data_IF_959004219901
#
_entry.id   IF_959004219901
#
_cell.length_a   1.000
_cell.length_b   1.000
_cell.length_c   1.000
_cell.angle_alpha   90.00
_cell.angle_beta   90.00
_cell.angle_gamma   90.00
#
_symmetry.space_group_name_H-M   'P 1'
#
loop_
_entity.id
_entity.type
_entity.pdbx_description
1 polymer ?
#
# COMPACT_ATOMS: atom_id res chain seq x y z
N UNK A 1 -13.52 11.79 -16.62
CA UNK A 1 -12.93 11.60 -17.45
C UNK A 1 -13.36 13.01 -18.76
N UNK A 2 -12.70 14.02 -19.13
CA UNK A 2 -13.38 14.84 -20.15
C UNK A 2 -12.71 15.61 -20.81
N UNK A 3 -13.12 15.88 -22.36
CA UNK A 3 -11.87 16.39 -23.32
C UNK A 3 -11.30 18.01 -22.91
N UNK A 4 -12.05 18.87 -21.52
CA UNK A 4 -12.14 19.66 -21.19
C UNK A 4 -11.30 19.24 -19.93
N UNK A 5 -9.81 19.52 -20.13
CA UNK A 5 -8.91 19.63 -18.43
C UNK A 5 -9.35 20.22 -17.26
N UNK A 6 -9.97 22.05 -17.73
CA UNK A 6 -10.47 22.80 -16.35
C UNK A 6 -11.46 21.91 -15.67
N UNK A 7 -12.50 21.11 -16.10
CA UNK A 7 -13.63 20.38 -15.45
C UNK A 7 -12.96 19.42 -14.84
N UNK A 8 -12.08 19.19 -14.86
CA UNK A 8 -11.35 17.49 -14.40
C UNK A 8 -10.24 18.23 -12.99
N UNK A 9 -9.88 19.37 -13.37
CA UNK A 9 -8.58 20.17 -12.34
C UNK A 9 -10.22 20.89 -11.25
N UNK A 10 -11.35 21.53 -11.53
CA UNK A 10 -12.49 21.74 -10.70
C UNK A 10 -13.00 20.34 -10.03
N UNK A 11 -13.42 19.44 -10.88
CA UNK A 11 -13.40 18.47 -9.98
C UNK A 11 -12.55 17.64 -8.69
N UNK A 12 -11.36 17.65 -9.61
CA UNK A 12 -10.44 17.19 -8.41
C UNK A 12 -10.48 17.82 -7.36
N UNK A 13 -10.36 19.13 -7.74
CA UNK A 13 -9.74 19.96 -6.38
C UNK A 13 -11.58 20.50 -5.34
N UNK A 14 -12.39 20.07 -6.19
CA UNK A 14 -13.49 19.70 -5.19
C UNK A 14 -13.68 18.33 -3.95
N UNK A 15 -12.83 17.46 -5.01
CA UNK A 15 -12.70 16.06 -3.95
C UNK A 15 -11.78 16.58 -3.09
N UNK A 16 -10.58 17.04 -3.65
CA UNK A 16 -9.78 17.38 -2.33
C UNK A 16 -9.85 18.54 -0.74
N UNK A 17 -10.98 19.36 -1.75
CA UNK A 17 -11.49 20.42 -0.34
C UNK A 17 -11.93 19.77 0.76
N UNK A 18 -13.03 18.65 0.15
CA UNK A 18 -14.14 17.95 0.93
C UNK A 18 -13.27 16.56 1.60
N UNK A 19 -11.92 16.33 0.88
CA UNK A 19 -11.21 15.26 1.79
C UNK A 19 -10.47 15.87 3.01
N UNK A 20 -10.14 17.20 3.06
CA UNK A 20 -9.02 17.86 3.33
C UNK A 20 -9.78 18.25 5.52
N UNK A 21 -11.41 18.18 5.09
CA UNK A 21 -12.23 18.68 6.40
C UNK A 21 -12.62 17.55 6.25
N UNK A 22 -12.41 16.04 6.00
CA UNK A 22 -13.50 15.18 6.01
C UNK A 22 -12.94 14.07 7.20
N UNK A 23 -13.43 13.47 8.35
CA UNK A 23 -13.26 12.96 9.49
C UNK A 23 -14.57 11.63 9.60
N UNK A 24 -13.93 10.07 9.73
CA UNK A 24 -14.73 9.42 10.28
C UNK A 24 -13.89 8.41 11.47
N UNK A 25 -14.26 8.88 12.38
CA UNK A 25 -13.59 7.67 13.36
C UNK A 25 -13.80 6.39 13.42
N UNK A 26 -14.95 6.15 12.82
CA UNK A 26 -15.29 5.24 12.24
C UNK A 26 -14.10 3.97 11.68
N UNK A 27 -13.39 4.45 11.05
CA UNK A 27 -12.61 4.04 10.33
C UNK A 27 -11.16 4.84 10.34
N UNK A 28 -11.01 4.98 11.17
CA UNK A 28 -9.57 5.62 11.86
C UNK A 28 -9.06 6.47 11.18
N UNK A 29 -9.99 7.56 10.49
CA UNK A 29 -9.53 8.71 9.25
C UNK A 29 -10.00 10.07 10.34
N UNK A 30 -9.21 10.46 9.96
CA UNK A 30 -8.99 12.01 11.00
C UNK A 30 -8.33 12.93 10.29
N UNK A 31 -9.01 14.40 9.44
CA UNK A 31 -8.62 15.48 8.76
C UNK A 31 -7.11 16.00 9.26
N UNK A 32 -7.43 16.24 11.13
CA UNK A 32 -6.89 16.86 11.59
C UNK A 32 -6.04 16.29 13.04
N UNK A 33 -5.25 16.58 13.54
CA UNK A 33 -4.66 16.24 14.80
C UNK A 33 -5.27 16.86 16.14
N UNK A 34 -5.20 16.58 17.38
CA UNK A 34 -5.18 17.89 18.06
C UNK A 34 -4.62 19.14 17.96
N UNK A 35 -3.61 19.37 17.31
CA UNK A 35 -3.31 20.73 17.37
C UNK A 35 -3.15 21.28 16.42
N UNK A 36 -4.11 20.69 15.49
CA UNK A 36 -4.39 20.80 14.45
C UNK A 36 -3.84 21.19 12.94
N UNK A 37 -2.93 19.77 12.62
CA UNK A 37 -1.82 19.52 11.94
C UNK A 37 -2.75 18.40 11.38
N UNK A 38 -2.99 18.93 9.93
CA UNK A 38 -3.28 18.26 8.43
C UNK A 38 -3.11 17.12 8.21
N UNK A 39 -3.98 16.40 8.09
CA UNK A 39 -3.26 14.57 7.34
C UNK A 39 -3.73 14.62 6.09
N UNK A 40 -4.26 15.20 5.29
CA UNK A 40 -5.44 14.98 4.37
C UNK A 40 -4.99 15.59 3.14
N UNK A 41 -4.43 14.76 2.36
CA UNK A 41 -4.38 15.35 0.48
C UNK A 41 -4.53 14.27 -0.47
N UNK A 42 -4.92 14.57 -1.84
CA UNK A 42 -4.95 13.26 -2.69
C UNK A 42 -3.67 13.71 -3.52
N UNK A 43 -3.68 12.16 -4.30
CA UNK A 43 -2.32 12.06 -5.70
C UNK A 43 -3.45 12.07 -6.47
N UNK A 44 -2.88 12.96 -7.64
CA UNK A 44 -3.81 12.99 -9.00
C UNK A 44 -3.15 12.29 -9.73
N UNK A 45 -3.67 11.28 -10.76
CA UNK A 45 -3.02 10.54 -11.54
C UNK A 45 -3.51 10.81 -13.28
N UNK A 46 -2.91 11.68 -13.65
CA UNK A 46 -3.30 12.47 -14.93
C UNK A 46 -3.10 11.41 -15.86
N UNK A 47 -3.93 11.41 -17.10
CA UNK A 47 -3.17 10.07 -18.17
C UNK A 47 -4.30 11.12 -19.75
N UNK A 48 -3.89 10.77 -20.41
CA UNK A 48 -4.67 11.55 -21.71
C UNK A 48 -4.42 10.16 -22.61
N UNK A 49 -6.12 9.73 -23.27
CA UNK A 49 -6.35 8.48 -23.79
C UNK A 49 -7.04 9.04 -25.14
N UNK A 50 -6.49 9.00 -26.13
CA UNK A 50 -7.31 9.80 -27.26
C UNK A 50 -7.02 11.30 -26.80
N UNK A 51 -8.89 11.86 -27.44
CA UNK A 51 -9.15 13.18 -27.17
C UNK A 51 -9.50 13.26 -25.88
N UNK A 52 -9.58 12.74 -24.66
CA UNK A 52 -9.65 12.71 -23.47
C UNK A 52 -8.69 12.85 -22.27
N UNK A 53 -9.03 13.71 -21.48
CA UNK A 53 -8.21 13.65 -19.82
C UNK A 53 -9.17 12.23 -19.25
N UNK A 54 -8.15 11.73 -18.43
CA UNK A 54 -8.20 10.85 -17.33
C UNK A 54 -7.93 11.28 -16.07
N UNK A 55 -8.60 11.42 -15.45
CA UNK A 55 -7.69 11.49 -13.93
C UNK A 55 -8.20 10.72 -12.87
N UNK A 56 -7.62 9.77 -12.29
CA UNK A 56 -7.76 8.77 -10.80
C UNK A 56 -7.15 9.73 -9.63
N UNK A 57 -7.86 9.72 -8.79
CA UNK A 57 -7.66 10.78 -7.28
C UNK A 57 -7.27 9.73 -6.78
N UNK A 58 -6.11 9.16 -5.74
CA UNK A 58 -5.70 8.57 -4.83
C UNK A 58 -5.83 9.53 -3.50
N UNK A 59 -6.95 8.70 -2.57
CA UNK A 59 -6.71 9.70 -1.44
C UNK A 59 -5.46 9.27 -0.56
N UNK A 60 -5.06 10.33 0.35
CA UNK A 60 -4.09 10.11 1.00
C UNK A 60 -4.41 10.15 2.62
N UNK A 61 -3.67 9.70 3.75
CA UNK A 61 -4.33 10.40 5.01
C UNK A 61 -2.76 9.42 5.65
N UNK A 62 -1.85 10.43 6.41
CA UNK A 62 -1.00 10.20 6.93
C UNK A 62 -0.81 10.40 8.69
N UNK A 63 -1.70 10.11 9.13
CA UNK A 63 -2.60 9.45 10.71
C UNK A 63 -1.27 8.65 11.25
N UNK A 64 -1.32 8.94 12.21
CA UNK A 64 -0.33 7.95 13.15
C UNK A 64 -1.17 7.55 13.91
N UNK A 65 -0.81 6.48 15.17
CA UNK A 65 -1.12 6.22 16.27
C UNK A 65 0.09 4.97 16.66
N UNK A 66 -0.32 4.69 18.59
CA UNK A 66 0.41 4.16 19.00
C UNK A 66 0.97 2.95 18.33
N UNK A 67 0.01 2.38 17.85
CA UNK A 67 0.10 0.81 17.22
C UNK A 67 1.04 1.14 15.95
N UNK A 68 0.74 2.16 15.24
CA UNK A 68 0.88 2.44 13.92
C UNK A 68 1.83 3.75 13.99
N UNK A 69 3.31 4.05 14.41
CA UNK A 69 4.09 4.58 14.47
C UNK A 69 4.40 5.69 13.13
N UNK A 70 4.43 4.52 12.03
CA UNK A 70 5.01 5.11 10.93
C UNK A 70 3.77 5.47 10.01
N UNK A 71 2.07 4.99 10.20
CA UNK A 71 1.06 5.54 9.87
C UNK A 71 0.47 4.56 9.55
N UNK A 72 -1.26 4.91 10.36
CA UNK A 72 -2.38 4.35 9.70
C UNK A 72 -2.40 3.38 9.00
N UNK A 73 -2.50 4.18 7.92
CA UNK A 73 -2.43 4.01 6.23
C UNK A 73 -0.77 3.47 5.70
N UNK A 74 -0.13 3.20 6.11
CA UNK A 74 1.07 2.96 5.53
C UNK A 74 1.54 1.20 6.10
N UNK A 75 2.18 0.94 4.72
CA UNK A 75 2.69 -0.87 5.57
C UNK A 75 3.20 -0.80 6.95
N UNK A 76 2.39 -2.01 7.59
CA UNK A 76 2.81 -1.84 8.80
C UNK A 76 3.61 -2.92 9.48
N UNK A 77 4.27 -2.84 10.53
CA UNK A 77 5.43 -3.26 10.42
C UNK A 77 5.84 -5.05 10.64
N UNK A 78 5.25 -6.02 10.23
CA UNK A 78 5.22 -7.00 10.01
C UNK A 78 5.51 -7.33 8.65
N UNK A 79 5.53 -6.46 7.91
CA UNK A 79 5.23 -6.66 6.10
C UNK A 79 6.24 -5.70 5.43
N UNK A 80 6.94 -4.84 6.81
CA UNK A 80 8.02 -3.61 6.24
C UNK A 80 9.92 -4.73 5.79
N UNK A 81 10.07 -5.80 6.36
CA UNK A 81 10.85 -6.75 5.72
C UNK A 81 10.60 -6.69 4.43
N UNK A 82 9.71 -6.50 3.57
CA UNK A 82 9.86 -6.53 2.08
C UNK A 82 9.60 -4.97 1.42
N UNK A 83 8.34 -4.38 2.31
CA UNK A 83 8.35 -2.84 1.71
C UNK A 83 7.92 -1.72 3.08
N UNK A 84 8.57 -1.25 3.15
CA UNK A 84 8.51 -0.37 4.09
C UNK A 84 8.44 1.22 3.81
N UNK A 85 8.90 1.79 2.23
CA UNK A 85 9.23 3.19 1.79
C UNK A 85 6.92 2.84 1.76
N UNK A 86 6.75 4.81 1.35
CA UNK A 86 5.38 4.67 1.54
C UNK A 86 5.15 4.11 -0.26
N UNK A 87 3.86 3.89 -0.41
CA UNK A 87 3.00 3.63 -1.45
C UNK A 87 2.86 4.94 -2.46
N UNK A 88 4.12 4.30 -3.84
CA UNK A 88 3.76 5.15 -4.55
C UNK A 88 2.98 5.22 -5.54
N UNK A 89 3.09 5.90 -7.27
CA UNK A 89 2.40 6.24 -7.92
C UNK A 89 1.60 4.79 -8.76
N UNK A 90 3.04 4.46 -8.74
CA UNK A 90 3.35 2.57 -9.73
C UNK A 90 2.30 1.65 -8.51
N UNK A 91 2.71 1.85 -7.33
CA UNK A 91 2.22 0.64 -6.44
C UNK A 91 0.48 1.00 -6.36
N UNK A 92 -0.27 2.18 -6.26
CA UNK A 92 -1.07 2.32 -6.65
C UNK A 92 -2.07 2.14 -7.94
N UNK A 93 -1.25 2.28 -9.07
CA UNK A 93 -1.80 1.67 -10.28
C UNK A 93 -2.06 0.07 -10.43
N UNK A 94 -1.46 -0.51 -9.17
CA UNK A 94 -1.41 -2.52 -9.25
C UNK A 94 -0.05 -3.09 -9.30
N UNK A 95 0.91 -2.06 -9.28
CA UNK A 95 2.05 -2.47 -9.77
C UNK A 95 3.12 -2.54 -8.84
N UNK A 96 3.96 -3.59 -8.88
CA UNK A 96 4.85 -3.30 -7.59
C UNK A 96 5.99 -3.03 -7.75
N UNK A 97 6.91 -2.05 -6.92
CA UNK A 97 8.25 -1.74 -7.50
C UNK A 97 9.07 -2.38 -6.23
N UNK A 98 10.25 -3.66 -6.61
CA UNK A 98 10.57 -4.46 -5.60
C UNK A 98 12.01 -3.19 -5.21
N UNK A 99 12.30 -2.99 -4.17
CA UNK A 99 13.26 -2.32 -3.15
C UNK A 99 14.72 -3.20 -4.14
N UNK A 100 15.83 -2.19 -4.17
CA UNK A 100 16.81 -2.84 -5.20
C UNK A 100 17.43 -3.85 -4.07
N UNK A 101 17.39 -2.97 -2.70
CA UNK A 101 17.66 -3.88 -1.99
C UNK A 101 17.70 -5.94 -1.56
N UNK A 102 16.14 -5.62 -1.82
CA UNK A 102 15.36 -7.00 -1.45
C UNK A 102 16.20 -8.37 -2.45
N UNK A 103 16.74 -8.27 -3.82
CA UNK A 103 17.07 -8.65 -4.57
C UNK A 103 18.61 -9.44 -4.43
N UNK A 104 19.47 -9.03 -3.59
CA UNK A 104 20.44 -10.06 -3.35
C UNK A 104 19.92 -10.19 -1.70
N UNK A 105 18.98 -10.13 -0.99
CA UNK A 105 17.96 -10.11 0.58
C UNK A 105 17.33 -11.51 0.03
N UNK A 106 16.89 -11.72 -0.86
CA UNK A 106 15.90 -12.41 -1.74
C UNK A 106 16.54 -13.57 -1.86
N UNK A 107 17.76 -14.21 -2.22
CA UNK A 107 18.53 -14.96 -2.92
C UNK A 107 19.00 -15.68 -1.72
N UNK A 108 19.28 -14.97 -0.58
CA UNK A 108 19.69 -15.61 1.12
C UNK A 108 18.36 -16.08 2.09
N UNK A 109 17.26 -15.38 0.78
CA UNK A 109 16.37 -16.41 1.72
C UNK A 109 15.90 -17.58 1.06
N UNK A 110 16.17 -17.65 0.20
CA UNK A 110 16.15 -18.69 -1.21
C UNK A 110 17.12 -20.00 -0.90
N UNK A 111 18.35 -19.87 -0.39
CA UNK A 111 19.42 -20.47 0.35
C UNK A 111 19.20 -20.79 1.54
N UNK A 112 18.36 -20.28 2.37
CA UNK A 112 17.44 -20.52 3.62
C UNK A 112 16.74 -21.43 3.54
N UNK A 113 15.46 -21.43 2.47
CA UNK A 113 14.89 -22.53 2.13
C UNK A 113 15.33 -23.20 2.14
N UNK A 114 16.53 -24.00 1.10
CA UNK A 114 16.85 -25.04 0.46
C UNK A 114 17.78 -25.77 1.50
N UNK A 115 17.90 -25.20 2.33
CA UNK A 115 18.92 -25.39 4.00
C UNK A 115 20.53 -25.45 3.43
N UNK A 116 20.49 -24.57 2.26
CA UNK A 116 22.23 -24.40 2.59
C UNK A 116 22.82 -22.94 3.06
N UNK A 117 23.74 -23.33 3.71
CA UNK A 117 24.93 -21.85 4.61
C UNK A 117 24.34 -20.48 3.56
N UNK A 118 23.61 -19.48 4.22
CA UNK A 118 23.53 -18.29 4.00
C UNK A 118 23.54 -17.58 4.86
N UNK A 119 23.51 -15.68 4.37
CA UNK A 119 23.23 -14.53 5.38
C UNK A 119 22.47 -14.04 5.30
N UNK A 120 21.10 -14.60 5.59
CA UNK A 120 19.80 -14.02 5.10
C UNK A 120 19.87 -13.24 6.74
N UNK A 121 19.34 -11.56 6.49
CA UNK A 121 19.42 -10.69 7.53
C UNK A 121 17.92 -11.17 8.19
N UNK A 122 18.06 -10.72 9.27
CA UNK A 122 17.53 -11.17 10.50
C UNK A 122 15.74 -11.10 10.84
N UNK A 123 15.54 -9.69 10.07
CA UNK A 123 14.16 -9.10 9.75
C UNK A 123 13.76 -10.30 8.71
N UNK A 124 13.65 -11.29 8.02
CA UNK A 124 13.09 -12.14 7.33
C UNK A 124 13.29 -13.58 7.60
N UNK A 125 13.38 -13.70 8.90
CA UNK A 125 13.61 -14.98 9.61
C UNK A 125 12.28 -15.51 9.76
N UNK A 126 11.53 -15.02 10.59
CA UNK A 126 9.77 -15.17 10.69
C UNK A 126 9.17 -15.44 9.76
N UNK A 127 9.29 -14.76 8.50
CA UNK A 127 8.81 -14.76 7.37
C UNK A 127 9.52 -16.38 6.42
N UNK A 128 10.65 -16.31 6.48
CA UNK A 128 11.39 -17.61 5.74
C UNK A 128 11.19 -19.01 6.43
N UNK A 129 11.24 -18.37 8.19
CA UNK A 129 10.22 -19.70 8.67
C UNK A 129 9.00 -20.66 8.50
N UNK A 130 8.41 -19.06 8.52
CA UNK A 130 6.75 -19.53 8.01
C UNK A 130 6.91 -20.67 6.63
N UNK A 131 7.14 -19.92 5.80
CA UNK A 131 7.37 -20.24 3.96
C UNK A 131 8.49 -21.84 4.30
N UNK A 132 9.33 -22.17 4.89
CA UNK A 132 10.09 -23.23 5.18
C UNK A 132 8.62 -24.61 5.80
N UNK A 133 7.95 -24.01 6.68
CA UNK A 133 6.82 -24.76 7.00
C UNK A 133 5.60 -25.09 6.24
N UNK A 134 5.44 -24.04 5.37
CA UNK A 134 4.24 -24.22 4.14
C UNK A 134 4.81 -24.80 3.13
N UNK A 135 6.45 -25.04 2.76
CA UNK A 135 6.91 -25.55 1.72
C UNK A 135 7.72 -26.45 2.21
N UNK A 136 7.68 -27.21 2.84
CA UNK A 136 8.02 -28.67 3.49
C UNK A 136 9.85 -29.33 2.67
N UNK A 137 9.33 -29.28 1.26
CA UNK A 137 9.56 -30.44 -0.21
C UNK A 137 9.81 -29.43 -0.75
N UNK A 138 10.24 -27.87 -0.60
CA UNK A 138 10.83 -27.37 -1.54
C UNK A 138 11.93 -27.91 -1.90
N UNK A 139 11.99 -27.53 -3.81
CA UNK A 139 13.21 -27.98 -4.38
C UNK A 139 13.27 -27.20 -5.20
N UNK A 140 14.87 -26.93 -5.59
CA UNK A 140 15.45 -25.89 -6.37
C UNK A 140 15.05 -25.28 -7.32
N UNK A 141 14.22 -25.66 -8.20
CA UNK A 141 13.44 -25.81 -9.51
C UNK A 141 12.14 -24.75 -8.50
N UNK A 142 11.97 -25.18 -7.76
CA UNK A 142 10.81 -24.06 -7.41
C UNK A 142 10.55 -23.29 -6.55
N UNK A 143 12.04 -23.34 -6.01
CA UNK A 143 12.18 -22.09 -4.57
C UNK A 143 11.87 -20.87 -5.11
N UNK A 144 12.29 -20.12 -6.28
CA UNK A 144 12.26 -18.75 -6.97
C UNK A 144 10.65 -18.57 -7.17
N UNK A 145 10.46 -19.39 -7.69
CA UNK A 145 9.05 -19.28 -7.85
C UNK A 145 7.73 -18.85 -6.39
N UNK A 146 7.99 -19.87 -5.56
CA UNK A 146 7.60 -19.70 -4.19
C UNK A 146 8.45 -18.27 -3.61
N UNK A 147 9.08 -18.00 -3.56
CA UNK A 147 10.12 -16.85 -3.14
C UNK A 147 8.75 -15.55 -3.72
N UNK A 148 8.91 -15.66 -4.89
CA UNK A 148 8.30 -14.54 -5.90
C UNK A 148 6.91 -14.39 -5.71
N UNK A 149 5.92 -15.70 -5.60
CA UNK A 149 5.04 -16.07 -4.85
C UNK A 149 4.24 -15.20 -3.37
N UNK A 150 5.32 -15.34 -2.73
CA UNK A 150 5.13 -14.76 -1.36
C UNK A 150 5.72 -13.64 -1.11
N UNK A 151 6.30 -12.68 -2.19
CA UNK A 151 6.53 -11.54 -2.15
C UNK A 151 5.54 -10.77 -2.58
N UNK A 152 4.55 -11.44 -3.47
CA UNK A 152 3.61 -10.86 -4.10
C UNK A 152 2.55 -10.65 -2.94
N UNK A 153 2.42 -11.64 -2.84
CA UNK A 153 1.28 -12.11 -1.48
C UNK A 153 1.42 -10.80 -0.34
N UNK A 154 3.07 -10.43 0.01
CA UNK A 154 3.15 -9.29 1.27
C UNK A 154 3.28 -8.10 0.55
N UNK A 155 3.00 -7.81 -0.43
CA UNK A 155 2.62 -6.67 -1.65
C UNK A 155 1.20 -6.01 -1.52
N UNK A 156 0.35 -7.72 -1.27
CA UNK A 156 -0.80 -7.25 -1.66
C UNK A 156 -0.97 -7.08 -0.03
N UNK A 157 -0.57 -7.57 0.82
CA UNK A 157 -0.98 -7.11 1.84
C UNK A 157 -0.24 -5.43 2.74
N UNK A 158 0.66 -4.91 2.19
CA UNK A 158 1.27 -3.86 2.29
C UNK A 158 0.17 -2.80 1.48
N UNK A 159 -0.33 -3.18 0.63
CA UNK A 159 -1.52 -2.23 -0.35
C UNK A 159 -3.01 -2.21 0.64
N UNK A 160 -3.45 -3.21 1.12
CA UNK A 160 -4.36 -3.34 2.27
C UNK A 160 -4.44 -2.25 3.41
N UNK A 161 -3.01 -2.45 3.97
CA UNK A 161 -2.41 -1.47 5.00
C UNK A 161 -2.89 -0.48 4.60
N UNK A 162 -2.09 0.32 3.40
CA UNK A 162 -2.20 1.68 2.84
C UNK A 162 -3.39 2.01 2.46
N UNK A 163 -4.48 1.34 2.05
CA UNK A 163 -6.00 1.50 1.78
C UNK A 163 -6.42 2.43 2.97
N UNK A 164 -6.62 3.49 2.58
CA UNK A 164 -7.39 4.55 3.74
C UNK A 164 -8.97 4.53 3.93
N UNK A 165 -9.72 3.47 2.49
CA UNK A 165 -11.05 3.27 2.53
C UNK A 165 -10.85 1.50 3.00
N UNK A 166 -10.65 0.61 3.73
CA UNK A 166 -10.95 -1.12 3.77
C UNK A 166 -11.39 -1.62 3.21
N UNK A 167 -11.58 -2.64 2.31
CA UNK A 167 -11.79 -3.55 1.65
C UNK A 167 -12.83 -4.09 1.70
N UNK A 168 -13.67 -4.17 3.37
CA UNK A 168 -14.22 -5.16 4.20
C UNK A 168 -15.60 -4.14 4.37
N UNK A 169 -16.81 -4.53 4.89
CA UNK A 169 -17.48 -4.22 4.70
C UNK A 169 -17.86 -2.63 5.64
N UNK A 170 -17.32 -2.57 6.45
CA UNK A 170 -16.85 -1.32 7.16
C UNK A 170 -16.38 -0.02 6.50
N UNK A 171 -15.34 -0.45 6.08
CA UNK A 171 -14.19 0.66 4.61
C UNK A 171 -15.25 1.01 3.47
N UNK A 172 -15.68 -0.11 2.89
CA UNK A 172 -17.29 -0.02 1.38
C UNK A 172 -18.21 1.52 2.50
N UNK A 173 -19.12 0.81 3.25
CA UNK A 173 -19.82 1.94 3.90
C UNK A 173 -19.41 3.11 4.18
N UNK A 174 -17.81 3.05 4.62
CA UNK A 174 -17.57 4.16 4.96
C UNK A 174 -16.72 5.17 3.81
N UNK A 175 -16.32 4.56 2.69
CA UNK A 175 -16.11 5.01 1.19
C UNK A 175 -17.83 5.64 0.89
N UNK A 176 -18.78 5.14 1.11
CA UNK A 176 -20.19 5.40 0.68
C UNK A 176 -20.55 6.82 1.01
N UNK A 177 -20.52 6.89 2.36
CA UNK A 177 -20.62 8.28 3.12
C UNK A 177 -19.70 9.45 2.57
N UNK A 178 -18.43 9.17 2.45
CA UNK A 178 -17.53 9.79 1.80
C UNK A 178 -17.95 10.14 0.04
N UNK A 179 -18.16 9.74 -0.35
CA UNK A 179 -18.51 9.87 -1.91
C UNK A 179 -19.86 10.54 -1.80
N UNK A 180 -20.98 10.71 -0.82
CA UNK A 180 -22.44 10.96 -0.85
C UNK A 180 -22.38 12.54 -0.56
N UNK A 181 -21.32 12.92 -0.11
CA UNK A 181 -21.19 14.45 0.09
C UNK A 181 -19.92 15.25 -0.40
N UNK A 182 -19.64 14.47 -1.65
CA UNK A 182 -18.81 14.98 -3.25
C UNK A 182 -19.47 15.97 -4.09
#
# INVERSE_FOLDING_TARGET
>A
KSTDKELLIEAANSVLEKWKGYSDETVEIRAFSADGTPHHTITPIARRRDNYFELDLVLRDNNVSDEHPDGIFHPHKDVQHIKKENIGLIEVMGLAVLPPRLKPELAEVERFLLGEENQMAEYHRPWAEQLKKEHPDLTKDAVTDVVQKAVGQVFARVLEDAGVFKRDEKGQAALERFTAIL
#
